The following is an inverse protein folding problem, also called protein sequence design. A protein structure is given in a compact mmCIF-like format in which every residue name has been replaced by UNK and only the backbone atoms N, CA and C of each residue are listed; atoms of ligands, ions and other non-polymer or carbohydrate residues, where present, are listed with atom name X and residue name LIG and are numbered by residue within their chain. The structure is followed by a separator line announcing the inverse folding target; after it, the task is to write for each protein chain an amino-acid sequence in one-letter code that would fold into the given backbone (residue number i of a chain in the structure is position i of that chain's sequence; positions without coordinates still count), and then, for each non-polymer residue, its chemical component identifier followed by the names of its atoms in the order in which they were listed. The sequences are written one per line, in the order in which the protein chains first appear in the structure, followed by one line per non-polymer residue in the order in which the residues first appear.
data_IF_348459728513
#
_entry.id   IF_348459728513
#
_cell.length_a   1.000
_cell.length_b   1.000
_cell.length_c   1.000
_cell.angle_alpha   90.00
_cell.angle_beta   90.00
_cell.angle_gamma   90.00
#
_symmetry.space_group_name_H-M   'P 1'
#
loop_
_entity.id
_entity.type
_entity.pdbx_description
1 polymer ?
#
# COMPACT_ATOMS: atom_id res chain seq x y z
N UNK A 1 -10.20 2.10 12.95
CA UNK A 1 -9.84 2.05 11.49
C UNK A 1 -9.05 0.58 11.45
N UNK A 2 -9.34 0.11 10.45
CA UNK A 2 -8.82 -1.29 10.25
C UNK A 2 -7.12 -0.89 9.72
N UNK A 3 -6.31 -1.44 10.30
CA UNK A 3 -4.84 -1.67 9.54
C UNK A 3 -4.74 -2.54 8.19
N UNK A 4 -4.42 -1.84 7.20
CA UNK A 4 -4.65 -2.83 5.86
C UNK A 4 -2.69 -3.47 5.89
N UNK A 5 -2.37 -4.49 5.51
CA UNK A 5 -1.01 -4.82 5.52
C UNK A 5 -0.43 -5.03 4.41
N UNK A 6 -0.37 -4.38 3.31
CA UNK A 6 0.31 -4.70 2.12
C UNK A 6 1.59 -5.50 2.01
N UNK A 7 1.61 -7.07 1.49
CA UNK A 7 2.72 -7.20 1.28
C UNK A 7 3.38 -7.12 -0.29
N UNK A 8 4.62 -6.46 -0.08
CA UNK A 8 4.86 -5.82 -1.59
C UNK A 8 6.49 -7.25 -1.20
N UNK A 9 6.60 -7.69 -3.09
CA UNK A 9 8.04 -8.21 -3.52
C UNK A 9 8.78 -6.98 -3.03
N UNK A 10 10.16 -7.50 -2.82
CA UNK A 10 11.27 -6.26 -2.42
C UNK A 10 11.91 -5.35 -3.82
N UNK A 11 11.26 -6.07 -4.82
CA UNK A 11 11.50 -5.51 -6.36
C UNK A 11 11.31 -3.54 -6.29
N UNK A 12 12.46 -3.13 -6.65
CA UNK A 12 12.04 -1.33 -6.72
C UNK A 12 10.89 -1.15 -7.45
N UNK A 13 10.23 -2.20 -8.31
CA UNK A 13 8.94 -1.88 -9.33
C UNK A 13 7.98 -2.16 -8.53
N UNK A 14 8.05 -2.95 -7.55
CA UNK A 14 6.63 -3.66 -7.16
C UNK A 14 6.60 -2.76 -5.89
N UNK A 15 7.23 -2.28 -4.97
CA UNK A 15 7.68 -1.21 -4.23
C UNK A 15 7.21 0.22 -4.69
N UNK A 16 6.78 0.59 -6.06
CA UNK A 16 6.73 2.00 -6.43
C UNK A 16 5.05 1.62 -6.98
N UNK A 17 4.69 0.43 -7.59
CA UNK A 17 3.17 -0.04 -7.95
C UNK A 17 2.43 -0.54 -6.27
N UNK A 18 3.48 -0.59 -4.91
CA UNK A 18 2.25 -0.70 -4.54
C UNK A 18 2.19 0.70 -3.59
N UNK A 19 2.69 1.72 -3.33
CA UNK A 19 2.63 3.02 -3.27
C UNK A 19 2.04 3.67 -3.93
N UNK A 20 1.61 3.49 -5.27
CA UNK A 20 0.31 3.91 -6.31
C UNK A 20 -0.69 3.95 -5.78
N UNK A 21 -0.90 2.07 -5.54
CA UNK A 21 -2.16 2.22 -5.18
C UNK A 21 -2.67 2.70 -3.80
N UNK A 22 -1.50 2.72 -3.31
CA UNK A 22 -2.21 3.43 -1.67
C UNK A 22 -2.60 4.84 -2.29
N UNK A 23 -1.77 4.99 -2.78
CA UNK A 23 -1.87 6.94 -2.59
C UNK A 23 -3.65 6.95 -3.72
N UNK A 24 -3.69 5.90 -4.59
CA UNK A 24 -5.38 6.33 -5.09
C UNK A 24 -6.29 5.98 -4.40
N UNK A 25 -6.22 4.77 -3.16
CA UNK A 25 -6.83 4.36 -2.04
C UNK A 25 -7.08 5.65 -1.44
N UNK A 26 -6.07 6.26 -1.00
CA UNK A 26 -6.14 7.42 0.41
C UNK A 26 -6.92 8.79 -0.72
N UNK A 27 -6.52 8.79 -2.20
CA UNK A 27 -7.00 9.79 -2.74
C UNK A 27 -8.50 9.36 -2.89
N UNK A 28 -9.11 7.85 -2.85
CA UNK A 28 -10.70 7.71 -3.36
C UNK A 28 -11.29 7.31 -1.66
N UNK A 29 -10.11 8.53 -0.53
CA UNK A 29 -11.18 8.23 0.65
C UNK A 29 -11.45 7.24 1.22
N UNK A 30 -10.20 6.27 1.36
CA UNK A 30 -10.29 4.97 2.31
C UNK A 30 -10.08 5.35 3.24
N UNK A 31 -10.97 5.00 4.69
CA UNK A 31 -10.78 5.15 6.09
C UNK A 31 -9.74 4.01 6.61
N UNK A 32 -8.61 3.87 6.02
CA UNK A 32 -7.85 2.30 6.06
C UNK A 32 -6.31 3.02 6.61
N UNK A 33 -5.70 2.48 7.40
CA UNK A 33 -3.97 2.55 7.85
C UNK A 33 -3.18 1.38 6.75
N UNK A 34 -2.40 1.99 5.84
CA UNK A 34 -1.90 1.35 4.84
C UNK A 34 -0.19 0.81 5.22
N UNK A 35 0.34 -0.39 5.69
CA UNK A 35 1.33 -0.72 6.37
C UNK A 35 1.92 -1.45 5.13
N UNK A 36 3.09 -1.39 4.27
CA UNK A 36 3.77 -1.90 3.78
C UNK A 36 4.51 -3.22 4.63
N UNK A 37 4.94 -4.47 3.83
CA UNK A 37 5.70 -5.66 4.47
C UNK A 37 6.38 -5.93 3.67
N UNK A 38 7.24 -6.22 3.23
CA UNK A 38 8.27 -7.17 2.36
C UNK A 38 8.23 -8.35 2.63
N UNK A 39 8.34 -8.96 1.42
CA UNK A 39 8.18 -10.22 1.26
C UNK A 39 8.94 -10.88 0.27
#
# INVERSE_FOLDING_TARGET
MRKIIVGSRSSKLAMTQTKWVIDQLKQAGAPYEFEIKNI
#
